data_IF_000290256342
#
_entry.id   IF_000290256342
#
_cell.length_a   1.000
_cell.length_b   1.000
_cell.length_c   1.000
_cell.angle_alpha   90.00
_cell.angle_beta   90.00
_cell.angle_gamma   90.00
#
_symmetry.space_group_name_H-M   'P 1'
#
loop_
_entity.id
_entity.type
_entity.pdbx_description
1 polymer ?
#
# COMPACT_ATOMS: atom_id res chain seq x y z
N UNK A 1 39.46 -29.85 -0.90
CA UNK A 1 38.91 -28.55 -1.29
C UNK A 1 37.87 -28.56 -1.52
N UNK A 2 37.39 -29.34 -3.21
CA UNK A 2 35.83 -29.27 -3.25
C UNK A 2 35.03 -29.28 -2.41
N UNK A 3 34.75 -30.20 -1.46
CA UNK A 3 33.83 -30.45 -0.03
C UNK A 3 33.55 -28.96 0.41
N UNK A 4 34.40 -28.71 0.75
CA UNK A 4 34.34 -27.35 1.74
C UNK A 4 33.47 -26.06 1.09
N UNK A 5 34.16 -25.94 -0.15
CA UNK A 5 33.01 -25.01 -1.87
C UNK A 5 31.81 -25.17 -1.52
N UNK A 6 31.67 -26.68 -1.78
CA UNK A 6 30.04 -27.08 -1.56
C UNK A 6 28.92 -27.33 -0.67
N UNK A 7 29.58 -26.62 0.48
CA UNK A 7 29.03 -27.51 1.84
C UNK A 7 28.88 -25.26 2.33
N UNK A 8 30.01 -24.59 1.71
CA UNK A 8 29.62 -22.93 2.23
C UNK A 8 28.61 -22.74 0.78
N UNK A 9 28.24 -23.18 -0.09
CA UNK A 9 27.36 -22.68 -1.28
C UNK A 9 26.20 -23.21 -0.68
N UNK A 10 26.09 -24.50 -0.45
CA UNK A 10 24.73 -24.94 0.65
C UNK A 10 24.66 -24.77 1.13
N UNK A 11 25.26 -23.71 2.32
CA UNK A 11 24.90 -23.00 3.43
C UNK A 11 24.42 -21.59 3.02
N UNK A 12 25.03 -20.56 2.09
CA UNK A 12 24.74 -19.64 1.78
C UNK A 12 23.68 -19.52 0.85
N UNK A 13 22.85 -20.36 0.11
CA UNK A 13 22.01 -20.64 -0.22
C UNK A 13 20.49 -20.88 0.64
N UNK A 14 20.89 -21.72 1.34
CA UNK A 14 19.67 -21.75 2.51
C UNK A 14 19.73 -20.85 2.84
N UNK A 15 20.20 -19.83 3.34
CA UNK A 15 19.89 -18.44 4.01
C UNK A 15 19.09 -17.60 3.49
N UNK A 16 19.65 -17.59 2.39
CA UNK A 16 18.81 -16.41 1.57
C UNK A 16 17.43 -17.29 1.16
N UNK A 17 17.15 -18.47 0.74
CA UNK A 17 16.07 -19.26 0.14
C UNK A 17 14.97 -19.08 0.86
N UNK A 18 15.35 -19.71 2.41
CA UNK A 18 14.36 -19.78 3.20
C UNK A 18 13.49 -18.56 3.74
N UNK A 19 14.20 -17.23 3.73
CA UNK A 19 13.64 -15.78 4.37
C UNK A 19 12.63 -15.62 3.27
N UNK A 20 13.23 -16.04 1.81
CA UNK A 20 12.70 -15.93 0.24
C UNK A 20 11.46 -16.43 0.52
N UNK A 21 10.86 -17.62 0.35
CA UNK A 21 10.24 -18.74 0.71
C UNK A 21 8.57 -17.85 1.90
N UNK A 22 9.56 -17.52 2.97
CA UNK A 22 8.69 -17.59 3.95
C UNK A 22 7.92 -15.54 3.61
N UNK A 23 9.05 -14.97 3.02
CA UNK A 23 8.32 -13.43 2.62
C UNK A 23 7.76 -14.04 1.45
N UNK A 24 7.68 -14.43 0.43
CA UNK A 24 6.78 -14.67 -0.73
C UNK A 24 5.66 -15.46 -0.16
N UNK A 25 5.14 -16.43 0.84
CA UNK A 25 4.40 -16.95 1.16
C UNK A 25 3.25 -15.88 2.06
N UNK A 26 4.14 -15.13 2.70
CA UNK A 26 3.48 -14.12 3.60
C UNK A 26 2.41 -12.94 2.51
N UNK A 27 3.16 -12.68 1.07
CA UNK A 27 2.99 -12.02 0.26
C UNK A 27 1.42 -12.45 -0.61
N UNK A 28 1.59 -13.36 -1.02
CA UNK A 28 0.51 -14.69 -1.25
C UNK A 28 -0.66 -14.58 -0.23
N UNK A 29 -0.45 -14.91 1.03
CA UNK A 29 -1.38 -14.86 2.19
C UNK A 29 -1.98 -13.82 2.10
N UNK A 30 -1.09 -12.32 2.07
CA UNK A 30 -2.04 -11.16 2.16
C UNK A 30 -2.86 -10.69 1.21
N UNK A 31 -2.51 -11.20 -0.24
CA UNK A 31 -2.83 -10.85 -1.31
C UNK A 31 -4.67 -11.17 -1.64
N UNK A 32 -4.85 -11.91 -0.47
CA UNK A 32 -5.77 -12.38 -0.60
C UNK A 32 -6.92 -11.52 0.21
N UNK A 33 -5.98 -10.70 0.91
CA UNK A 33 -7.13 -9.93 2.18
C UNK A 33 -8.10 -9.24 1.07
N UNK A 34 -9.29 -8.90 1.80
CA UNK A 34 -10.42 -8.42 1.22
C UNK A 34 -10.94 -7.90 2.22
N UNK A 35 -10.73 -6.56 2.73
CA UNK A 35 -11.47 -6.81 4.21
C UNK A 35 -12.95 -5.83 3.64
N UNK A 36 -14.69 -6.04 3.92
CA UNK A 36 -15.40 -5.63 3.44
C UNK A 36 -16.79 -5.26 5.12
N UNK A 37 -15.97 -5.56 6.31
CA UNK A 37 -16.70 -4.92 7.29
C UNK A 37 -16.48 -2.92 7.38
N UNK A 38 -16.77 -2.69 8.19
CA UNK A 38 -16.79 -0.87 8.16
C UNK A 38 -15.80 -0.81 8.91
N UNK A 39 -15.27 0.51 8.50
CA UNK A 39 -14.49 1.64 8.64
C UNK A 39 -14.73 3.01 8.70
N UNK A 40 -13.85 3.84 10.05
CA UNK A 40 -13.98 4.92 9.77
C UNK A 40 -13.39 5.64 8.87
N UNK A 41 -11.82 5.11 8.38
CA UNK A 41 -10.99 6.22 7.36
C UNK A 41 -10.28 4.84 6.67
N UNK A 42 -10.20 4.82 5.36
CA UNK A 42 -9.37 4.18 4.63
C UNK A 42 -8.45 5.23 3.39
N UNK A 43 -7.38 4.75 3.97
CA UNK A 43 -5.93 4.72 2.93
C UNK A 43 -6.00 4.39 2.27
N UNK A 44 -6.24 4.98 0.56
CA UNK A 44 -6.09 4.78 -1.07
C UNK A 44 -4.05 5.04 -0.73
N UNK A 45 -3.94 4.32 -1.42
CA UNK A 45 -2.21 4.63 -1.68
C UNK A 45 -1.88 4.65 -2.93
N UNK A 46 -1.41 5.62 -3.46
CA UNK A 46 -0.78 5.94 -4.48
C UNK A 46 -0.31 5.20 -5.34
N UNK A 47 -0.05 5.17 -6.73
CA UNK A 47 0.65 4.57 -7.70
C UNK A 47 0.71 5.53 -8.93
N UNK A 48 1.34 4.59 -9.77
CA UNK A 48 2.38 5.58 -11.38
C UNK A 48 1.39 5.62 -11.72
N UNK A 49 1.53 7.39 -11.80
CA UNK A 49 1.00 8.24 -13.41
C UNK A 49 1.82 7.77 -14.32
N UNK A 50 1.27 8.04 -15.64
CA UNK A 50 1.79 7.20 -16.99
C UNK A 50 1.43 9.00 -17.15
N UNK A 51 2.68 9.71 -17.88
CA UNK A 51 2.80 10.70 -18.64
C UNK A 51 1.99 11.88 -17.55
N UNK A 52 1.20 12.82 -17.76
CA UNK A 52 1.12 14.11 -16.97
C UNK A 52 0.12 13.91 -16.08
N UNK A 53 -1.27 13.15 -16.36
CA UNK A 53 -2.24 12.59 -15.38
C UNK A 53 -3.06 11.54 -15.33
N UNK A 54 -2.50 10.74 -16.13
CA UNK A 54 -3.27 9.32 -16.47
C UNK A 54 -2.71 8.48 -15.12
N UNK A 55 -4.01 7.48 -14.90
CA UNK A 55 -3.79 6.77 -14.08
C UNK A 55 -2.96 5.30 -14.78
N UNK A 56 -1.96 4.77 -13.96
CA UNK A 56 -1.78 3.29 -14.65
C UNK A 56 -2.78 2.27 -14.78
N UNK A 57 -2.74 1.47 -14.96
CA UNK A 57 -4.22 0.49 -14.96
C UNK A 57 -4.60 0.03 -13.53
N UNK A 58 -2.99 -0.35 -12.68
CA UNK A 58 -3.46 -0.76 -11.52
C UNK A 58 -3.58 0.18 -10.71
N UNK A 59 -3.36 1.52 -10.71
CA UNK A 59 -4.01 2.83 -9.93
C UNK A 59 -5.85 2.59 -10.29
N UNK A 60 -5.66 2.65 -11.65
CA UNK A 60 -7.18 2.83 -12.09
C UNK A 60 -8.28 1.24 -11.18
N UNK A 61 -7.20 0.09 -11.26
CA UNK A 61 -8.08 -0.77 -10.57
C UNK A 61 -7.84 -0.66 -9.04
N UNK A 62 -7.00 0.23 -7.92
CA UNK A 62 -7.68 0.53 -7.05
C UNK A 62 -8.67 2.30 -7.04
N UNK A 63 -8.35 2.61 -7.92
CA UNK A 63 -9.61 3.38 -7.75
C UNK A 63 -10.75 2.47 -7.47
N UNK A 64 -11.07 2.27 -8.73
CA UNK A 64 -12.54 1.22 -8.89
C UNK A 64 -12.85 0.40 -7.55
N UNK A 65 -11.91 -0.37 -6.77
CA UNK A 65 -12.09 -1.03 -6.03
C UNK A 65 -12.36 -0.50 -5.01
N UNK A 66 -11.72 1.31 -4.50
CA UNK A 66 -11.82 2.06 -3.20
C UNK A 66 -13.21 2.52 -3.86
N UNK A 67 -14.22 3.35 -4.52
CA UNK A 67 -15.14 3.62 -5.15
C UNK A 67 -16.49 2.53 -4.66
N UNK A 68 -15.79 1.33 -5.18
CA UNK A 68 -17.34 -0.09 -4.75
C UNK A 68 -17.28 -0.48 -3.07
N UNK A 69 -16.13 0.06 -2.34
CA UNK A 69 -15.80 -0.26 -1.17
C UNK A 69 -16.60 0.96 -0.54
N UNK A 70 -16.55 2.03 -0.68
CA UNK A 70 -16.86 3.46 -0.37
C UNK A 70 -18.31 3.70 -0.36
N UNK A 71 -19.19 3.49 -1.58
CA UNK A 71 -20.38 3.02 -1.80
C UNK A 71 -21.25 2.11 -1.07
N UNK A 72 -20.40 1.04 -0.83
CA UNK A 72 -21.18 -0.21 0.61
C UNK A 72 -20.90 0.62 1.52
N UNK A 73 -19.95 1.49 1.85
CA UNK A 73 -19.92 1.61 3.13
C UNK A 73 -19.68 3.55 3.07
N UNK A 74 -20.82 3.88 3.08
CA UNK A 74 -20.79 5.77 3.12
C UNK A 74 -20.99 6.39 4.37
N UNK A 75 -20.15 5.84 5.09
CA UNK A 75 -19.95 6.49 6.53
C UNK A 75 -18.18 6.42 6.13
N UNK A 76 -17.86 5.79 5.42
CA UNK A 76 -15.71 5.62 5.57
C UNK A 76 -16.02 6.67 4.61
N UNK A 77 -14.61 7.64 5.20
CA UNK A 77 -13.57 8.81 5.10
C UNK A 77 -12.70 8.05 4.35
N UNK A 78 -12.49 8.81 3.05
CA UNK A 78 -11.09 8.17 2.54
C UNK A 78 -10.42 9.35 2.51
N UNK A 79 -8.79 8.73 2.66
CA UNK A 79 -8.08 9.50 2.73
C UNK A 79 -7.01 8.96 0.94
N UNK A 80 -6.96 10.12 0.02
CA UNK A 80 -6.02 9.80 -1.05
C UNK A 80 -4.60 10.10 -0.99
N UNK A 81 -3.68 9.50 -0.85
CA UNK A 81 -2.17 9.46 -0.72
C UNK A 81 -1.27 9.41 -2.08
N UNK A 82 -0.26 10.32 -2.03
CA UNK A 82 0.76 10.67 -2.72
C UNK A 82 0.79 11.81 -3.66
N UNK A 83 2.20 12.50 -3.33
CA UNK A 83 2.38 13.47 -3.94
C UNK A 83 2.69 13.65 -5.54
N UNK A 84 3.20 15.08 -5.95
CA UNK A 84 3.52 15.22 -7.42
C UNK A 84 5.36 14.90 -7.13
N UNK A 85 5.87 14.39 -7.55
CA UNK A 85 7.24 13.92 -7.39
C UNK A 85 7.95 13.50 -8.84
N UNK A 86 6.92 13.10 -9.65
CA UNK A 86 7.93 12.33 -11.00
C UNK A 86 7.91 13.38 -11.99
N UNK A 87 8.79 13.33 -13.07
CA UNK A 87 9.33 14.12 -13.89
C UNK A 87 7.39 14.04 -15.19
N UNK A 88 7.36 15.55 -15.33
CA UNK A 88 6.31 15.11 -16.27
C UNK A 88 4.89 15.21 -15.70
N UNK A 89 4.95 14.83 -13.98
CA UNK A 89 3.46 14.80 -13.53
C UNK A 89 3.00 16.34 -13.47
N UNK A 90 1.39 16.61 -12.92
CA UNK A 90 1.18 18.11 -13.28
C UNK A 90 0.32 17.93 -11.59
N UNK A 91 0.15 16.78 -11.68
CA UNK A 91 -0.45 16.61 -10.78
C UNK A 91 -0.32 15.86 -9.23
N UNK A 92 -0.47 15.37 -8.38
CA UNK A 92 -0.62 14.79 -7.53
C UNK A 92 -1.12 13.21 -7.73
N UNK A 93 -0.87 11.93 -7.27
CA UNK A 93 -1.23 11.17 -7.42
C UNK A 93 -2.77 11.19 -6.35
N UNK A 94 -2.73 11.52 -5.55
CA UNK A 94 -3.72 11.56 -4.29
C UNK A 94 -4.78 12.67 -5.13
N UNK A 95 -4.52 13.68 -5.80
CA UNK A 95 -5.75 14.69 -6.48
C UNK A 95 -5.87 14.23 -8.18
N UNK A 96 -5.88 13.19 -8.23
CA UNK A 96 -5.97 12.52 -9.18
C UNK A 96 -6.84 11.23 -9.26
N UNK A 97 -6.15 10.61 -7.80
CA UNK A 97 -7.15 9.54 -7.11
C UNK A 97 -8.56 9.77 -6.73
N UNK A 98 -8.37 11.52 -6.01
CA UNK A 98 -9.67 11.95 -5.74
C UNK A 98 -10.83 12.67 -6.60
N UNK A 99 -10.41 12.65 -7.75
CA UNK A 99 -10.73 13.21 -8.94
C UNK A 99 -11.28 12.20 -9.89
N UNK A 100 -10.79 11.09 -9.92
CA UNK A 100 -11.73 9.88 -10.24
C UNK A 100 -12.77 9.44 -9.37
N UNK A 101 -12.21 9.48 -7.91
CA UNK A 101 -13.12 8.91 -7.15
C UNK A 101 -14.61 10.10 -7.20
N UNK A 102 -14.33 10.83 -7.10
CA UNK A 102 -15.46 12.27 -7.40
C UNK A 102 -16.59 11.74 -8.60
N UNK A 103 -15.88 11.65 -9.53
CA UNK A 103 -16.57 10.85 -11.01
C UNK A 103 -17.11 9.90 -10.99
N UNK A 104 -16.73 8.82 -10.65
CA UNK A 104 -17.61 8.07 -9.65
C UNK A 104 -18.38 7.80 -8.74
N UNK A 105 -18.88 8.79 -8.59
CA UNK A 105 -19.93 9.07 -7.74
C UNK A 105 -19.57 9.68 -5.67
N UNK A 106 -18.68 9.16 -5.43
CA UNK A 106 -18.05 9.38 -4.65
C UNK A 106 -18.44 11.16 -3.65
N UNK A 107 -19.22 11.30 -3.05
CA UNK A 107 -19.30 13.03 -2.31
C UNK A 107 -17.42 12.84 -2.49
N UNK A 108 -17.37 14.67 -2.08
CA UNK A 108 -15.86 15.16 -2.09
C UNK A 108 -15.72 15.46 -0.89
N UNK A 109 -16.50 15.54 -0.44
CA UNK A 109 -16.65 16.00 1.49
C UNK A 109 -16.01 14.68 2.17
N UNK A 110 -16.07 13.94 1.76
CA UNK A 110 -15.85 12.33 2.38
C UNK A 110 -14.32 11.91 1.56
N UNK A 111 -13.61 13.14 0.59
CA UNK A 111 -12.56 12.29 0.19
C UNK A 111 -11.26 13.33 1.17
N UNK A 112 -10.21 13.19 1.70
CA UNK A 112 -8.89 13.90 2.32
C UNK A 112 -8.32 13.93 0.97
N UNK A 113 -7.33 14.50 1.26
CA UNK A 113 -6.34 14.65 0.16
C UNK A 113 -4.44 14.56 0.94
N UNK A 114 -3.97 13.54 0.82
CA UNK A 114 -2.37 14.00 1.25
C UNK A 114 -1.49 13.49 0.11
N UNK A 115 -1.40 14.91 -0.18
CA UNK A 115 -0.89 15.17 -1.64
C UNK A 115 0.77 15.55 -1.63
N UNK A 116 1.56 15.34 -0.13
CA UNK A 116 2.67 15.65 0.31
C UNK A 116 3.99 14.45 -0.17
N UNK A 117 3.49 13.25 0.13
CA UNK A 117 4.31 12.24 0.63
C UNK A 117 4.60 11.20 -1.01
N UNK A 118 5.76 10.90 -0.92
CA UNK A 118 6.60 10.24 -1.99
C UNK A 118 7.13 8.59 -2.15
N UNK A 119 6.51 8.31 -0.17
CA UNK A 119 7.10 7.25 -0.22
C UNK A 119 5.51 6.50 0.34
N UNK A 120 5.55 5.19 0.97
CA UNK A 120 4.80 4.47 1.79
C UNK A 120 4.46 4.85 3.01
N UNK A 121 6.06 5.23 3.43
CA UNK A 121 6.06 5.53 4.51
C UNK A 121 5.43 6.54 5.05
N UNK A 122 5.40 7.71 4.43
CA UNK A 122 5.16 9.03 4.53
C UNK A 122 3.51 9.24 4.20
N UNK A 123 3.01 8.25 3.00
CA UNK A 123 1.57 8.25 2.98
C UNK A 123 1.11 7.77 4.46
N UNK A 124 1.36 7.29 4.98
CA UNK A 124 0.63 6.72 6.46
C UNK A 124 1.05 7.40 7.22
N UNK A 125 2.39 8.51 7.50
CA UNK A 125 2.34 9.23 8.94
C UNK A 125 1.66 10.60 8.22
N UNK A 126 1.83 11.29 7.41
CA UNK A 126 0.51 12.09 6.82
C UNK A 126 -0.96 12.10 6.84
N UNK A 127 -1.12 10.85 6.32
CA UNK A 127 -2.11 10.64 6.81
C UNK A 127 -2.98 10.26 7.82
N UNK A 128 -2.22 9.55 8.69
CA UNK A 128 -2.42 9.65 10.39
C UNK A 128 -2.54 10.82 10.62
N UNK A 129 -1.63 11.89 10.62
CA UNK A 129 -2.19 13.16 11.16
C UNK A 129 -3.38 13.82 10.54
N UNK A 130 -3.74 13.99 9.37
CA UNK A 130 -5.20 14.14 8.45
C UNK A 130 -5.81 13.73 9.51
N UNK A 131 -5.83 12.30 9.26
CA UNK A 131 -7.00 11.66 9.83
C UNK A 131 -7.52 11.97 11.49
N UNK A 132 -6.27 12.42 12.09
CA UNK A 132 -6.45 12.80 14.09
C UNK A 132 -6.97 14.27 13.91
N UNK A 133 -6.63 15.21 12.89
CA UNK A 133 -6.70 16.52 13.15
C UNK A 133 -8.48 16.59 12.61
N UNK A 134 -8.78 15.69 11.41
CA UNK A 134 -9.99 15.62 10.74
C UNK A 134 -11.38 14.54 12.24
N UNK A 135 -10.89 14.16 12.64
CA UNK A 135 -11.95 13.42 13.44
C UNK A 135 -11.88 13.89 14.91
N UNK A 136 -10.73 14.91 15.57
CA UNK A 136 -10.85 15.65 16.84
C UNK A 136 -10.52 14.31 17.68
N UNK A 137 -9.89 12.73 17.50
CA UNK A 137 -9.75 11.85 18.03
C UNK A 137 -8.11 11.30 18.37
N UNK A 138 -7.83 10.00 19.06
CA UNK A 138 -6.84 9.82 18.66
C UNK A 138 -6.85 8.59 17.39
N UNK A 139 -5.84 8.40 16.72
CA UNK A 139 -6.20 7.60 15.68
C UNK A 139 -6.47 6.17 16.22
N UNK A 140 -5.55 5.68 17.16
CA UNK A 140 -6.37 4.29 17.69
C UNK A 140 -7.86 3.80 18.15
N UNK A 141 -8.10 5.22 18.50
CA UNK A 141 -9.58 4.67 18.96
C UNK A 141 -10.50 4.17 17.51
N UNK A 142 -9.79 4.65 16.35
CA UNK A 142 -10.77 4.63 14.86
C UNK A 142 -10.31 3.36 14.53
N UNK A 143 -11.36 2.51 13.75
CA UNK A 143 -11.25 1.69 12.77
C UNK A 143 -10.77 1.90 11.29
N UNK A 144 -10.06 1.95 11.25
CA UNK A 144 -8.81 2.41 10.15
C UNK A 144 -8.17 0.88 8.61
N UNK A 145 -8.25 1.32 7.96
CA UNK A 145 -7.58 0.47 6.80
C UNK A 145 -7.29 0.72 5.62
N UNK A 146 -6.29 0.24 4.60
CA UNK A 146 -6.02 0.44 3.33
C UNK A 146 -6.11 -0.40 2.13
N UNK A 147 -6.19 0.33 1.25
CA UNK A 147 -6.42 -0.09 0.09
C UNK A 147 -4.97 -0.01 -0.81
N UNK A 148 -4.77 -1.44 -1.47
CA UNK A 148 -3.50 -0.81 -2.48
C UNK A 148 -3.57 -2.44 -3.40
N UNK A 149 -2.88 -2.49 -4.20
CA UNK A 149 -2.65 -3.43 -5.26
C UNK A 149 -2.61 -4.75 -4.50
N UNK A 150 -3.05 -6.04 -4.69
CA UNK A 150 -2.94 -6.89 -3.69
C UNK A 150 -1.39 -7.36 -3.56
N UNK A 151 0.01 -7.65 -4.57
CA UNK A 151 0.98 -8.21 -4.16
C UNK A 151 1.45 -7.18 -3.57
N UNK A 152 0.54 -6.13 -3.29
CA UNK A 152 1.71 -4.85 -1.98
C UNK A 152 1.16 -4.61 -0.46
N UNK A 153 -0.15 -5.42 -0.20
CA UNK A 153 -0.58 -5.63 0.55
C UNK A 153 0.32 -5.92 1.73
N UNK A 154 1.11 -6.93 1.75
CA UNK A 154 1.94 -7.60 2.48
C UNK A 154 3.20 -6.16 2.87
N UNK A 155 3.97 -5.92 2.03
CA UNK A 155 4.97 -4.95 2.30
C UNK A 155 4.29 -3.44 3.22
N UNK A 156 3.37 -2.85 2.48
CA UNK A 156 2.47 -1.09 3.07
C UNK A 156 2.22 -2.12 4.18
N UNK A 157 1.94 -3.54 4.67
CA UNK A 157 1.06 -3.99 6.06
C UNK A 157 2.25 -3.29 6.92
N UNK A 158 3.42 -4.45 6.67
CA UNK A 158 4.73 -4.29 7.48
C UNK A 158 4.96 -2.59 7.44
N UNK A 159 5.36 -1.62 6.38
CA UNK A 159 5.41 -0.30 6.73
C UNK A 159 4.36 0.33 8.13
N UNK A 160 3.23 0.01 7.23
CA UNK A 160 2.13 0.67 8.88
C UNK A 160 2.62 0.52 10.35
N UNK A 161 2.90 -0.90 10.34
CA UNK A 161 3.43 -1.33 11.66
C UNK A 161 4.22 -0.63 12.16
N UNK A 162 5.51 -0.84 11.30
CA UNK A 162 7.05 0.16 11.54
C UNK A 162 6.55 1.11 12.50
N UNK A 163 5.55 1.97 11.09
CA UNK A 163 5.04 3.85 11.70
C UNK A 163 3.95 3.79 12.95
N UNK A 164 4.00 2.87 13.53
CA UNK A 164 3.54 2.59 14.92
C UNK A 164 1.84 2.48 14.74
N UNK A 165 1.07 2.18 13.03
CA UNK A 165 -0.41 1.93 12.87
C UNK A 165 -0.51 0.39 12.77
N UNK A 166 -0.48 -0.39 14.24
CA UNK A 166 -0.68 -1.93 13.72
C UNK A 166 -2.11 -2.11 13.52
N UNK A 167 -2.39 -3.24 13.33
CA UNK A 167 -3.74 -3.69 12.98
C UNK A 167 -4.70 -3.10 11.55
N UNK A 168 -3.85 -2.12 11.06
CA UNK A 168 -4.71 -1.75 9.76
C UNK A 168 -5.19 -2.38 8.54
N UNK A 169 -7.10 -2.55 8.87
CA UNK A 169 -7.62 -3.75 8.07
C UNK A 169 -7.02 -3.36 6.36
N UNK A 170 -6.87 -4.87 5.61
CA UNK A 170 -6.47 -4.48 4.21
C UNK A 170 -7.45 -4.80 3.27
N UNK A 171 -7.18 -4.19 2.37
CA UNK A 171 -8.56 -3.73 1.09
C UNK A 171 -7.44 -3.94 -0.36
N UNK A 172 -7.64 -5.19 -1.23
CA UNK A 172 -6.52 -5.60 -2.34
C UNK A 172 -7.03 -5.06 -3.58
N UNK A 173 -7.13 -4.05 -4.27
CA UNK A 173 -7.21 -4.65 -5.73
C UNK A 173 -6.40 -5.41 -6.74
N UNK A 174 -7.43 -5.82 -7.47
CA UNK A 174 -6.62 -7.35 -7.77
C UNK A 174 -5.93 -7.16 -8.85
N UNK A 175 -4.96 -7.54 -9.31
CA UNK A 175 -3.91 -7.77 -10.44
C UNK A 175 -4.83 -8.99 -11.58
N UNK A 176 -3.96 -7.99 -12.69
CA UNK A 176 -4.08 -9.31 -13.31
C UNK A 176 -2.81 -10.48 -12.95
N UNK A 177 -2.95 -11.82 -13.89
CA UNK A 177 -1.57 -12.71 -13.34
C UNK A 177 -0.56 -12.13 -13.87
N UNK A 178 -0.48 -11.81 -14.80
CA UNK A 178 1.07 -10.64 -15.62
C UNK A 178 1.21 -9.79 -14.83
N UNK A 179 0.88 -9.12 -14.25
CA UNK A 179 0.90 -7.99 -13.22
C UNK A 179 1.11 -7.97 -11.87
N UNK A 180 0.21 -9.17 -11.30
CA UNK A 180 1.01 -10.05 -9.73
C UNK A 180 2.20 -9.90 -9.89
N UNK A 181 2.61 -11.63 -10.98
CA UNK A 181 3.82 -11.80 -11.26
C UNK A 181 4.81 -10.72 -11.21
N UNK A 182 4.67 -9.86 -12.01
CA UNK A 182 5.83 -8.71 -11.70
C UNK A 182 5.85 -8.24 -10.76
N UNK A 183 4.55 -7.58 -10.04
CA UNK A 183 4.68 -6.57 -8.40
C UNK A 183 5.23 -7.76 -7.60
N UNK A 184 5.22 -9.19 -7.76
CA UNK A 184 6.01 -9.88 -6.98
C UNK A 184 7.38 -9.99 -6.71
N UNK A 185 7.91 -10.23 -8.36
CA UNK A 185 9.18 -10.22 -8.45
C UNK A 185 9.62 -8.64 -7.69
N UNK A 186 8.95 -7.62 -7.94
CA UNK A 186 9.52 -6.05 -7.22
C UNK A 186 9.43 -6.09 -5.65
N UNK A 187 8.21 -6.54 -5.64
CA UNK A 187 8.45 -7.24 -4.14
C UNK A 187 9.59 -8.07 -3.31
N UNK A 188 10.11 -8.88 -3.95
CA UNK A 188 11.22 -9.13 -3.64
C UNK A 188 12.72 -8.98 -3.90
N UNK A 189 12.30 -8.01 -4.76
CA UNK A 189 13.50 -7.06 -4.82
C UNK A 189 13.99 -5.73 -3.77
N UNK A 190 13.25 -5.52 -2.98
CA UNK A 190 12.54 -4.43 -2.13
C UNK A 190 12.61 -5.29 -0.77
N UNK A 191 12.72 -6.63 -0.32
CA UNK A 191 12.47 -7.10 0.53
C UNK A 191 13.59 -6.37 1.49
N UNK A 192 14.78 -6.75 1.03
CA UNK A 192 16.10 -6.18 1.59
C UNK A 192 16.12 -5.60 2.49
N UNK A 193 15.47 -4.43 2.20
CA UNK A 193 15.66 -2.67 2.19
C UNK A 193 14.57 -2.54 3.36
N UNK A 194 13.47 -3.29 3.30
CA UNK A 194 12.34 -3.51 4.26
C UNK A 194 12.68 -4.26 5.51
N UNK A 195 13.38 -5.03 5.23
CA UNK A 195 14.24 -6.02 6.74
C UNK A 195 15.09 -5.53 7.08
N UNK A 196 15.87 -4.39 6.68
CA UNK A 196 17.19 -3.76 7.57
C UNK A 196 16.28 -2.42 8.10
N UNK A 197 15.24 -1.68 7.56
CA UNK A 197 14.64 -0.80 8.34
C UNK A 197 13.48 -0.88 9.42
N UNK A 198 13.20 -2.72 9.35
CA UNK A 198 12.36 -3.23 10.46
C UNK A 198 13.64 -3.38 11.55
N UNK A 199 15.08 -4.01 11.16
CA UNK A 199 15.90 -3.81 12.01
C UNK A 199 16.35 -2.89 13.27
N UNK A 200 17.08 -2.12 12.13
CA UNK A 200 17.28 -0.74 12.41
C UNK A 200 16.82 0.20 13.39
N UNK A 201 15.08 0.07 13.69
CA UNK A 201 14.15 0.79 14.31
C UNK A 201 14.42 0.04 15.87
N UNK A 202 15.17 -0.89 16.48
CA UNK A 202 15.16 -1.52 17.60
C UNK A 202 16.07 -0.57 18.10
#
# INVERSE_FOLDING_TARGET
MKKKNSLIIAAVSSSIILPSIGFLSAVIKDSKKDYNGDLHYLFILGGLIIGEETPSEHLMKRIHKAAQYLKAHPETVAITCGGCFRKGQTKSEALIIKEFLTRLGIDENRILLEDKSTTTNENFQFGKTIIEKHSNKNFYELKTGFLSSDYHLFRAGVIAKINGLPGLRKIGAKSTKKDFTRGIARELLVAPDLINNYINRE
#
